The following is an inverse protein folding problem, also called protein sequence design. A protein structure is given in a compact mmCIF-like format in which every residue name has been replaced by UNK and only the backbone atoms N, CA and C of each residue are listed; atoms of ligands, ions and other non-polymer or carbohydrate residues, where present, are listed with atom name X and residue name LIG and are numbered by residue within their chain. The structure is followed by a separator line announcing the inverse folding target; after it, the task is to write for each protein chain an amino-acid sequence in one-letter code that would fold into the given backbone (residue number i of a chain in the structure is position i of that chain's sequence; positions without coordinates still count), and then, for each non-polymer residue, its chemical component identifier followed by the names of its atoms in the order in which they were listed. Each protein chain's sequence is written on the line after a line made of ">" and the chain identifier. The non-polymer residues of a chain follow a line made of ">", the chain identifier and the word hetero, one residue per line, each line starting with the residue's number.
data_IF_229755864878
#
_entry.id   IF_229755864878
#
_cell.length_a   1.000
_cell.length_b   1.000
_cell.length_c   1.000
_cell.angle_alpha   90.00
_cell.angle_beta   90.00
_cell.angle_gamma   90.00
#
_symmetry.space_group_name_H-M   'P 1'
#
loop_
_entity.id
_entity.type
_entity.pdbx_description
1 polymer ?
#
# COMPACT_ATOMS: atom_id res chain seq x y z
N UNK A 1 -0.16 -12.80 -19.63
CA UNK A 1 0.15 -12.38 -18.36
C UNK A 1 1.09 -11.62 -18.54
N UNK A 2 1.64 -10.74 -17.30
CA UNK A 2 2.50 -10.17 -17.96
C UNK A 2 3.81 -10.57 -16.65
N UNK A 3 4.97 -11.31 -17.03
CA UNK A 3 6.06 -11.62 -15.98
C UNK A 3 7.09 -10.53 -15.87
N UNK A 4 7.32 -10.88 -14.83
CA UNK A 4 8.58 -9.87 -13.74
C UNK A 4 7.77 -8.39 -13.93
N UNK A 5 6.32 -8.23 -13.47
CA UNK A 5 5.67 -6.67 -13.26
C UNK A 5 6.37 -5.54 -12.86
N UNK A 6 6.81 -4.07 -13.07
CA UNK A 6 7.89 -3.54 -12.97
C UNK A 6 6.73 -2.28 -12.86
N UNK A 7 7.15 -0.94 -11.90
CA UNK A 7 6.03 0.24 -11.45
C UNK A 7 5.75 0.48 -12.85
N UNK A 8 7.00 0.72 -13.96
CA UNK A 8 7.05 1.17 -15.37
C UNK A 8 5.17 0.30 -16.45
N UNK A 9 5.20 -0.71 -15.68
CA UNK A 9 3.89 -1.08 -16.26
C UNK A 9 3.15 -0.85 -15.85
N UNK A 10 2.47 0.40 -15.06
CA UNK A 10 1.87 0.91 -14.65
C UNK A 10 0.55 1.56 -15.66
N UNK A 11 -0.32 1.78 -16.05
CA UNK A 11 -1.02 2.46 -16.89
C UNK A 11 -2.70 1.96 -17.32
N UNK A 12 -3.22 2.50 -18.60
CA UNK A 12 -4.58 1.89 -18.46
C UNK A 12 -4.41 1.20 -19.55
N UNK A 13 -4.61 -0.25 -19.38
CA UNK A 13 -5.03 -0.98 -20.24
C UNK A 13 -6.35 -1.55 -20.93
N UNK A 14 -6.60 -1.77 -22.45
CA UNK A 14 -7.80 -2.05 -22.92
C UNK A 14 -8.16 -3.28 -23.30
N UNK A 15 -9.38 -3.60 -22.83
CA UNK A 15 -9.59 -5.20 -22.95
C UNK A 15 -10.61 -5.09 -24.32
N UNK A 16 -10.39 -5.60 -25.64
CA UNK A 16 -11.07 -5.42 -26.70
C UNK A 16 -11.75 -6.82 -27.45
N UNK A 17 -12.90 -7.01 -27.52
CA UNK A 17 -13.52 -7.84 -28.06
C UNK A 17 -14.41 -8.03 -29.01
N UNK A 18 -14.03 -8.26 -29.60
CA UNK A 18 -14.41 -8.58 -31.37
C UNK A 18 -15.43 -10.14 -31.78
N UNK A 19 -16.24 -9.91 -32.82
CA UNK A 19 -17.33 -10.79 -33.40
C UNK A 19 -17.49 -10.88 -34.73
N UNK A 20 -18.00 -11.11 -35.48
CA UNK A 20 -18.86 -11.24 -36.65
C UNK A 20 -19.48 -9.73 -37.07
N UNK A 21 -20.02 -9.61 -36.22
CA UNK A 21 -21.27 -8.25 -35.87
C UNK A 21 -20.53 -6.88 -35.28
N UNK A 22 -19.21 -6.96 -34.56
CA UNK A 22 -19.10 -5.63 -34.33
C UNK A 22 -17.65 -5.81 -33.45
N UNK A 23 -16.99 -4.94 -32.79
CA UNK A 23 -16.19 -4.86 -31.56
C UNK A 23 -16.29 -3.83 -30.58
N UNK A 24 -16.06 -4.20 -29.21
CA UNK A 24 -16.24 -3.52 -28.38
C UNK A 24 -14.98 -3.59 -27.16
N UNK A 25 -15.09 -2.24 -26.63
CA UNK A 25 -13.76 -2.39 -25.44
C UNK A 25 -14.32 -1.34 -23.98
N UNK A 26 -13.09 -1.97 -23.30
CA UNK A 26 -13.45 -1.65 -22.05
C UNK A 26 -12.19 -1.03 -21.35
N UNK A 27 -11.70 -0.35 -20.69
CA UNK A 27 -10.64 0.44 -20.06
C UNK A 27 -10.60 -0.15 -18.86
N UNK A 28 -8.98 -0.70 -17.95
CA UNK A 28 -8.58 -0.59 -16.78
C UNK A 28 -7.74 0.06 -16.74
N UNK A 29 -7.77 0.69 -15.51
CA UNK A 29 -6.46 1.30 -14.89
C UNK A 29 -5.46 0.53 -13.58
N UNK A 30 -4.42 0.30 -14.01
CA UNK A 30 -3.65 -0.70 -13.59
C UNK A 30 -2.25 -0.02 -13.02
N UNK A 31 -2.14 -0.37 -11.25
CA UNK A 31 -1.00 0.86 -10.72
C UNK A 31 -0.16 -0.53 -9.75
N UNK A 32 0.62 -0.46 -10.64
CA UNK A 32 2.13 -1.37 -9.85
C UNK A 32 2.60 -0.68 -8.77
N UNK A 33 2.48 -1.17 -7.78
CA UNK A 33 2.97 -0.93 -6.03
C UNK A 33 4.73 -1.27 -6.35
N UNK A 34 5.74 -0.16 -5.68
CA UNK A 34 6.91 -0.91 -5.43
C UNK A 34 6.31 -1.31 -3.70
N UNK A 35 6.98 -2.96 -3.83
CA UNK A 35 7.10 -2.64 -2.47
C UNK A 35 8.13 -2.51 -2.15
N UNK A 36 9.00 -1.28 -1.04
CA UNK A 36 10.31 -1.23 -0.63
C UNK A 36 10.18 -2.35 0.47
N UNK A 37 11.47 -3.29 -0.07
CA UNK A 37 11.77 -4.39 0.74
C UNK A 37 12.93 -3.87 1.49
N UNK A 38 12.56 -2.34 2.00
CA UNK A 38 13.32 -2.18 3.48
C UNK A 38 12.43 -2.80 4.24
N UNK A 39 12.41 -4.10 5.09
CA UNK A 39 12.63 -4.42 6.38
C UNK A 39 11.53 -4.02 6.86
N UNK A 40 10.53 -3.92 6.54
CA UNK A 40 8.81 -3.35 6.80
C UNK A 40 8.51 -3.44 8.30
N UNK A 41 9.57 -3.28 9.13
CA UNK A 41 9.67 -3.29 10.74
C UNK A 41 8.92 -2.20 11.59
N UNK A 42 7.51 -2.73 11.72
CA UNK A 42 6.74 -1.44 12.43
C UNK A 42 7.34 -1.86 13.29
N UNK A 43 7.50 -0.24 14.09
CA UNK A 43 8.06 -0.17 15.37
C UNK A 43 7.30 1.04 16.31
N UNK A 44 7.35 0.69 17.71
CA UNK A 44 6.86 1.59 18.47
C UNK A 44 8.06 2.22 19.62
N UNK A 45 8.01 3.72 19.89
CA UNK A 45 8.73 4.08 20.52
C UNK A 45 8.18 5.11 21.55
N UNK A 46 8.12 4.79 22.77
CA UNK A 46 8.82 3.57 23.62
C UNK A 46 8.32 2.52 23.53
N UNK A 47 8.80 1.21 23.52
CA UNK A 47 8.03 -0.22 23.40
C UNK A 47 7.80 -0.27 24.79
N UNK A 48 8.01 -0.11 26.00
CA UNK A 48 7.57 0.02 26.85
C UNK A 48 7.75 1.27 28.22
N UNK A 49 6.55 1.47 28.52
CA UNK A 49 6.78 3.32 29.45
C UNK A 49 5.80 2.79 30.68
N UNK A 50 6.53 3.38 31.78
CA UNK A 50 5.94 3.14 33.14
C UNK A 50 5.81 4.64 33.21
N UNK A 51 4.27 4.76 33.30
CA UNK A 51 3.96 6.66 33.83
C UNK A 51 3.24 6.30 35.25
N UNK A 52 3.54 7.46 35.70
CA UNK A 52 2.76 7.91 36.93
C UNK A 52 1.39 8.69 36.78
N UNK A 53 0.20 7.85 37.27
CA UNK A 53 -0.82 8.86 37.43
C UNK A 53 -0.78 10.23 37.29
N UNK A 54 -1.65 10.88 36.22
CA UNK A 54 -1.55 12.43 36.42
C UNK A 54 -0.26 13.08 35.47
N UNK A 55 0.25 11.83 34.96
CA UNK A 55 1.60 12.66 33.48
C UNK A 55 0.97 11.70 32.59
N UNK A 56 1.67 12.79 31.73
CA UNK A 56 1.35 12.19 29.57
C UNK A 56 2.18 11.11 29.52
N UNK A 57 2.10 10.45 28.57
CA UNK A 57 2.41 9.27 27.80
C UNK A 57 2.27 9.64 26.18
N UNK A 58 3.72 9.63 25.48
CA UNK A 58 3.58 10.16 24.03
C UNK A 58 4.34 8.62 23.89
N UNK A 59 3.44 7.95 22.54
CA UNK A 59 4.06 6.91 21.90
C UNK A 59 3.68 6.57 20.24
N UNK A 60 5.03 7.00 19.75
CA UNK A 60 5.27 6.99 18.23
C UNK A 60 5.10 6.33 17.64
N UNK A 61 4.66 5.52 17.02
CA UNK A 61 4.50 4.30 15.74
C UNK A 61 4.91 4.34 14.82
N UNK A 62 6.28 3.93 14.62
CA UNK A 62 6.46 4.05 12.61
C UNK A 62 6.29 2.97 11.98
N UNK A 63 5.34 2.85 10.62
CA UNK A 63 4.86 1.95 10.18
C UNK A 63 5.78 2.78 8.58
N UNK A 64 6.47 1.93 7.84
CA UNK A 64 6.93 2.24 6.55
C UNK A 64 6.11 1.03 5.61
N UNK A 65 5.52 2.55 4.21
CA UNK A 65 5.19 2.06 3.56
C UNK A 65 4.78 2.73 2.32
N UNK A 66 4.09 2.94 0.85
CA UNK A 66 3.82 3.82 0.12
C UNK A 66 2.95 2.73 -0.63
N UNK A 67 1.72 3.40 -0.76
CA UNK A 67 1.33 4.65 -0.15
C UNK A 67 1.26 4.68 1.78
N UNK A 68 1.77 5.62 2.38
CA UNK A 68 1.75 5.86 3.77
C UNK A 68 0.53 5.17 4.50
N UNK A 69 1.19 3.99 5.43
CA UNK A 69 -0.33 3.34 5.91
C UNK A 69 -0.71 3.79 7.45
N UNK A 70 -2.44 3.67 6.84
CA UNK A 70 -3.14 4.13 8.24
C UNK A 70 -2.46 3.34 9.50
N UNK A 71 -2.54 4.24 10.51
CA UNK A 71 -1.60 3.93 11.93
C UNK A 71 -3.29 4.07 12.47
N UNK A 72 -3.33 2.83 13.55
CA UNK A 72 -4.62 2.53 14.76
C UNK A 72 -4.19 1.91 15.98
N UNK A 73 -4.28 2.67 17.25
CA UNK A 73 -3.92 2.18 18.24
C UNK A 73 -4.88 0.65 18.99
N UNK A 74 -4.56 0.21 19.58
CA UNK A 74 -5.39 -0.78 20.19
C UNK A 74 -4.46 -1.07 21.90
N UNK A 75 -5.34 -1.28 22.68
CA UNK A 75 -5.30 -1.26 24.47
C UNK A 75 -4.71 -2.42 24.25
#
# INVERSE_FOLDING_TARGET
>A
LIPDIKVADSGTYMCVGSNSVGSNSAPIKVVVLKTDQSSSVVTIQPSIANVQEGQSLELDCFAPGNPPPRVTWTR
#
